data_IF_298281279655
#
_entry.id   IF_298281279655
#
_cell.length_a   1.000
_cell.length_b   1.000
_cell.length_c   1.000
_cell.angle_alpha   90.00
_cell.angle_beta   90.00
_cell.angle_gamma   90.00
#
_symmetry.space_group_name_H-M   'P 1'
#
loop_
_entity.id
_entity.type
_entity.pdbx_description
1 polymer ?
#
# COMPACT_ATOMS: atom_id res chain seq x y z
N UNK A 1 12.57 -26.00 17.11
CA UNK A 1 11.56 -25.45 16.29
C UNK A 1 12.23 -25.49 14.49
N UNK A 2 12.11 -26.53 13.85
CA UNK A 2 12.97 -27.22 13.29
C UNK A 2 13.13 -26.22 11.99
N UNK A 3 14.36 -26.29 11.13
CA UNK A 3 14.97 -25.64 10.42
C UNK A 3 14.74 -26.04 8.83
N UNK A 4 13.83 -26.97 8.69
CA UNK A 4 12.97 -27.88 7.84
C UNK A 4 11.97 -27.10 7.00
N UNK A 5 10.81 -26.29 7.91
CA UNK A 5 9.88 -25.97 7.46
C UNK A 5 10.35 -24.14 6.89
N UNK A 6 11.30 -23.81 7.32
CA UNK A 6 12.13 -22.58 6.06
C UNK A 6 12.31 -23.01 4.77
N UNK A 7 13.12 -24.06 5.17
CA UNK A 7 13.96 -25.15 3.51
C UNK A 7 12.51 -25.06 2.46
N UNK A 8 11.71 -25.92 3.14
CA UNK A 8 10.36 -26.13 2.71
C UNK A 8 9.58 -25.10 1.97
N UNK A 9 9.48 -23.65 2.97
CA UNK A 9 9.14 -22.44 1.69
C UNK A 9 9.63 -21.98 1.18
N UNK A 10 10.73 -22.01 1.60
CA UNK A 10 12.17 -21.55 -0.09
C UNK A 10 12.01 -22.08 -1.61
N UNK A 11 11.60 -23.71 -0.87
CA UNK A 11 11.37 -24.69 -2.38
C UNK A 11 10.19 -24.23 -2.66
N UNK A 12 9.14 -23.91 -2.33
CA UNK A 12 7.77 -23.71 -2.86
C UNK A 12 7.92 -22.53 -3.36
N UNK A 13 8.82 -21.31 -3.26
CA UNK A 13 8.83 -20.26 -4.21
C UNK A 13 10.25 -20.12 -5.15
N UNK A 14 10.87 -20.91 -4.88
CA UNK A 14 11.99 -21.24 -6.18
C UNK A 14 10.66 -22.34 -7.56
N UNK A 15 9.41 -22.92 -6.83
CA UNK A 15 8.91 -23.96 -8.05
C UNK A 15 7.82 -22.52 -8.84
N UNK A 16 7.71 -21.70 -7.62
CA UNK A 16 6.59 -20.35 -8.40
C UNK A 16 7.05 -19.91 -9.13
N UNK A 17 8.85 -19.78 -9.38
CA UNK A 17 9.51 -18.63 -10.18
C UNK A 17 9.83 -19.37 -11.10
N UNK A 18 9.30 -20.44 -11.74
CA UNK A 18 9.60 -21.47 -13.42
C UNK A 18 7.96 -21.18 -13.55
N UNK A 19 7.08 -20.35 -14.25
CA UNK A 19 6.52 -20.37 -15.33
C UNK A 19 5.79 -18.32 -15.38
N UNK A 20 6.82 -17.89 -15.82
CA UNK A 20 6.51 -16.40 -16.09
C UNK A 20 6.10 -16.34 -17.74
N UNK A 21 5.36 -17.19 -18.36
CA UNK A 21 4.24 -16.66 -19.24
C UNK A 21 3.64 -15.58 -18.50
N UNK A 22 3.64 -14.47 -18.71
CA UNK A 22 3.00 -13.01 -18.31
C UNK A 22 1.61 -13.65 -18.48
N UNK A 23 0.77 -14.16 -17.27
CA UNK A 23 -0.55 -14.08 -17.12
C UNK A 23 -1.31 -12.71 -17.14
N UNK A 24 -1.67 -12.24 -18.18
CA UNK A 24 -2.28 -11.23 -18.45
C UNK A 24 -3.67 -11.15 -16.67
N UNK A 25 -3.25 -9.91 -16.07
CA UNK A 25 -4.21 -9.73 -15.00
C UNK A 25 -5.58 -8.86 -15.14
N UNK A 26 -6.80 -9.78 -15.00
CA UNK A 26 -7.79 -8.89 -15.49
C UNK A 26 -8.12 -7.29 -14.80
N UNK A 27 -8.74 -6.79 -15.63
CA UNK A 27 -9.16 -5.26 -15.74
C UNK A 27 -10.71 -5.60 -15.49
N UNK A 28 -11.39 -5.36 -14.22
CA UNK A 28 -12.79 -4.99 -13.64
C UNK A 28 -13.21 -3.97 -12.97
N UNK A 29 -14.51 -3.70 -13.36
CA UNK A 29 -14.94 -2.37 -12.84
C UNK A 29 -16.38 -2.82 -12.36
N UNK A 30 -17.22 -2.08 -11.14
CA UNK A 30 -17.69 -1.99 -10.33
C UNK A 30 -18.39 -3.31 -10.13
N UNK A 31 -17.31 -4.11 -9.56
CA UNK A 31 -17.86 -4.91 -8.98
C UNK A 31 -18.38 -4.92 -7.40
N UNK A 32 -19.32 -5.84 -6.91
CA UNK A 32 -19.64 -5.43 -5.50
C UNK A 32 -18.42 -6.25 -4.80
N UNK A 33 -18.70 -6.03 -3.24
CA UNK A 33 -17.97 -6.67 -1.80
C UNK A 33 -18.21 -8.44 -2.86
N UNK A 34 -19.03 -8.99 -2.73
CA UNK A 34 -19.30 -10.41 -2.51
C UNK A 34 -18.91 -10.82 -3.66
N UNK A 35 -19.22 -10.35 -4.86
CA UNK A 35 -18.54 -10.66 -6.46
C UNK A 35 -16.70 -10.91 -6.09
N UNK A 36 -16.12 -9.59 -5.89
CA UNK A 36 -15.03 -9.55 -6.05
C UNK A 36 -14.62 -10.79 -4.76
N UNK A 37 -14.78 -11.03 -3.70
CA UNK A 37 -14.41 -11.70 -2.73
C UNK A 37 -15.14 -13.25 -3.21
N UNK A 38 -15.84 -13.45 -3.68
CA UNK A 38 -16.22 -14.98 -4.57
C UNK A 38 -15.22 -15.47 -5.89
N UNK A 39 -14.94 -14.41 -6.65
CA UNK A 39 -14.34 -14.46 -7.98
C UNK A 39 -12.71 -14.35 -8.23
N UNK A 40 -11.99 -13.53 -6.51
CA UNK A 40 -10.82 -12.78 -7.03
C UNK A 40 -10.23 -13.34 -5.57
N UNK A 41 -10.57 -12.62 -4.81
CA UNK A 41 -9.85 -12.87 -3.20
C UNK A 41 -10.27 -14.23 -2.29
N UNK A 42 -11.12 -14.68 -2.44
CA UNK A 42 -10.78 -16.38 -1.99
C UNK A 42 -10.12 -17.16 -2.59
N UNK A 43 -10.46 -17.22 -4.10
CA UNK A 43 -9.58 -17.73 -4.91
C UNK A 43 -7.91 -17.40 -5.20
N UNK A 44 -7.70 -16.49 -4.50
CA UNK A 44 -6.14 -15.62 -4.88
C UNK A 44 -5.85 -15.68 -6.41
N UNK A 45 -6.96 -15.25 -7.09
CA UNK A 45 -6.41 -14.27 -8.21
C UNK A 45 -6.37 -12.98 -8.47
N UNK A 46 -5.17 -12.77 -9.30
CA UNK A 46 -5.08 -11.83 -9.29
C UNK A 46 -6.24 -10.27 -10.04
N UNK A 47 -6.74 -9.10 -9.77
CA UNK A 47 -7.10 -8.42 -10.31
C UNK A 47 -6.95 -7.27 -10.57
N UNK A 48 -7.20 -6.31 -11.39
CA UNK A 48 -7.04 -4.76 -11.27
C UNK A 48 -8.45 -4.03 -11.17
N UNK A 49 -9.11 -3.43 -10.26
CA UNK A 49 -10.14 -2.62 -10.21
C UNK A 49 -9.92 -1.63 -10.79
N UNK A 50 -11.10 -1.31 -11.45
CA UNK A 50 -10.66 -0.10 -12.11
C UNK A 50 -11.87 0.66 -11.49
N UNK A 51 -11.61 2.32 -11.20
CA UNK A 51 -12.37 2.83 -10.35
C UNK A 51 -12.67 2.86 -9.34
N UNK A 52 -12.14 2.13 -8.40
CA UNK A 52 -11.69 1.58 -7.09
C UNK A 52 -11.73 3.01 -5.84
N UNK A 53 -10.65 3.97 -6.55
CA UNK A 53 -10.01 4.90 -5.55
C UNK A 53 -10.38 5.88 -5.76
N UNK A 54 -11.64 6.37 -7.00
CA UNK A 54 -11.62 7.40 -7.99
C UNK A 54 -11.95 8.75 -7.19
N UNK A 55 -12.61 8.30 -5.88
CA UNK A 55 -13.07 9.59 -4.64
C UNK A 55 -11.90 9.82 -3.54
N UNK A 56 -11.06 9.30 -3.67
CA UNK A 56 -9.93 9.95 -3.26
C UNK A 56 -9.18 10.97 -3.57
N UNK A 57 -9.39 12.49 -2.56
CA UNK A 57 -8.87 13.45 -2.97
C UNK A 57 -7.38 13.47 -3.23
N UNK A 58 -6.42 13.02 -3.05
CA UNK A 58 -5.00 12.10 -3.05
C UNK A 58 -4.89 12.37 -4.94
N UNK A 59 -5.68 11.67 -5.38
CA UNK A 59 -5.81 11.43 -6.74
C UNK A 59 -5.63 13.02 -7.83
N UNK A 60 -6.12 14.30 -7.03
CA UNK A 60 -6.57 15.30 -7.53
C UNK A 60 -4.97 16.40 -6.69
N UNK A 61 -4.97 16.31 -5.31
CA UNK A 61 -4.25 16.88 -4.48
C UNK A 61 -2.15 16.52 -4.65
N UNK A 62 -2.11 15.23 -4.68
CA UNK A 62 -0.50 14.76 -4.52
C UNK A 62 -0.06 14.70 -5.86
N UNK A 63 0.30 16.00 -5.78
CA UNK A 63 1.70 16.13 -6.86
C UNK A 63 3.10 16.22 -6.01
N UNK A 64 4.27 15.70 -6.82
CA UNK A 64 5.47 16.20 -6.09
C UNK A 64 5.33 17.62 -5.69
N UNK A 65 5.11 19.00 -6.70
CA UNK A 65 5.25 19.98 -5.99
C UNK A 65 4.68 20.40 -4.49
N UNK A 66 2.99 19.34 -4.55
CA UNK A 66 2.31 19.30 -2.96
C UNK A 66 3.52 18.96 -1.91
N UNK A 67 3.71 17.98 -2.26
CA UNK A 67 4.59 17.49 -1.12
C UNK A 67 5.98 18.08 -0.94
N UNK A 68 6.51 18.79 -1.79
CA UNK A 68 8.11 19.53 -1.56
C UNK A 68 7.71 21.13 -0.92
N UNK A 69 6.48 21.61 -1.30
CA UNK A 69 5.95 22.67 -0.60
C UNK A 69 5.43 22.60 0.37
N UNK A 70 4.71 21.37 1.04
CA UNK A 70 3.85 21.18 2.31
C UNK A 70 5.03 20.29 3.32
N UNK A 71 5.74 19.29 2.99
CA UNK A 71 6.69 18.63 3.63
C UNK A 71 7.83 18.70 3.68
N UNK A 72 8.91 19.20 2.16
CA UNK A 72 10.16 18.74 1.68
C UNK A 72 11.10 19.25 2.81
N UNK A 73 10.85 19.99 3.38
CA UNK A 73 11.89 20.12 4.75
C UNK A 73 11.78 19.01 5.98
N UNK A 74 10.49 18.36 5.77
CA UNK A 74 10.48 16.96 6.88
C UNK A 74 11.82 16.03 6.76
N UNK A 75 12.85 15.54 7.89
CA UNK A 75 13.28 14.47 7.79
C UNK A 75 12.91 13.24 7.67
N UNK A 76 13.69 12.64 7.02
CA UNK A 76 13.13 11.32 6.46
C UNK A 76 14.11 10.25 6.81
N UNK A 77 14.38 8.95 7.23
CA UNK A 77 15.05 8.12 7.01
C UNK A 77 14.97 7.46 5.89
N UNK A 78 16.13 6.61 5.18
CA UNK A 78 15.63 5.69 3.51
C UNK A 78 17.47 4.82 4.23
N UNK A 79 16.91 3.38 4.18
CA UNK A 79 18.04 2.77 4.72
C UNK A 79 19.27 2.97 5.38
N UNK A 80 18.62 3.64 6.85
CA UNK A 80 19.94 3.83 7.74
C UNK A 80 20.03 5.73 7.51
N UNK A 81 20.39 6.37 6.08
CA UNK A 81 20.37 7.70 5.53
C UNK A 81 19.15 8.58 5.98
N UNK A 82 19.64 9.98 6.33
CA UNK A 82 18.84 10.92 6.63
C UNK A 82 18.65 12.18 5.84
N UNK A 83 17.47 12.08 5.51
CA UNK A 83 16.89 12.84 4.00
C UNK A 83 16.05 13.87 4.25
N UNK A 84 16.25 15.13 3.56
CA UNK A 84 15.00 16.19 3.53
C UNK A 84 14.18 15.30 2.79
N UNK A 85 12.86 14.98 2.79
CA UNK A 85 11.87 14.60 1.66
C UNK A 85 11.77 15.36 0.48
N UNK A 86 12.11 16.46 0.39
CA UNK A 86 12.17 17.00 -1.13
C UNK A 86 13.27 16.48 -1.77
N UNK A 87 14.53 15.69 -0.80
CA UNK A 87 15.74 15.42 -1.83
C UNK A 87 15.36 14.17 -2.44
N UNK A 88 14.49 13.17 -1.69
CA UNK A 88 14.02 11.81 -1.90
C UNK A 88 13.35 11.86 -3.17
N UNK A 89 12.27 13.20 -3.40
CA UNK A 89 10.98 13.34 -4.43
C UNK A 89 12.10 13.68 -5.82
N UNK A 90 13.22 14.96 -5.22
CA UNK A 90 13.91 15.26 -6.36
C UNK A 90 14.86 13.55 -7.37
N UNK A 91 15.35 12.79 -6.37
CA UNK A 91 15.88 11.51 -6.75
C UNK A 91 14.96 10.69 -7.36
N UNK A 92 13.74 10.60 -7.08
CA UNK A 92 13.34 9.52 -7.70
C UNK A 92 12.36 10.42 -8.93
N UNK A 93 12.49 11.61 -9.23
CA UNK A 93 11.97 11.77 -10.63
C UNK A 93 12.88 11.67 -11.66
N UNK A 94 14.39 11.89 -11.04
CA UNK A 94 15.50 11.79 -11.35
C UNK A 94 15.78 10.73 -11.98
N UNK A 95 15.51 9.45 -11.52
CA UNK A 95 16.26 8.23 -11.49
C UNK A 95 15.40 7.62 -13.15
N UNK A 96 16.81 6.70 -12.87
CA UNK A 96 16.63 5.34 -14.11
C UNK A 96 16.55 4.15 -13.73
N UNK A 97 16.48 3.17 -14.62
CA UNK A 97 17.55 1.88 -14.27
C UNK A 97 18.51 1.55 -13.48
N UNK A 98 19.36 2.14 -14.44
CA UNK A 98 20.61 2.35 -14.10
C UNK A 98 21.26 3.00 -13.29
N UNK A 99 20.21 3.91 -12.27
CA UNK A 99 20.31 4.78 -11.40
C UNK A 99 19.25 5.09 -10.73
N UNK A 100 19.06 4.18 -9.51
CA UNK A 100 17.59 4.33 -9.17
C UNK A 100 17.66 5.23 -7.95
N UNK A 101 16.07 5.46 -7.22
CA UNK A 101 16.70 6.25 -5.94
C UNK A 101 16.51 5.38 -4.97
N UNK A 102 16.61 6.14 -3.89
CA UNK A 102 16.30 5.72 -2.62
C UNK A 102 14.95 5.23 -2.52
N UNK A 103 14.47 4.08 -1.92
CA UNK A 103 12.81 3.77 -1.84
C UNK A 103 12.40 3.93 -0.36
N UNK A 104 11.63 5.59 -0.09
CA UNK A 104 10.71 5.71 0.49
C UNK A 104 9.25 4.94 0.51
N UNK A 105 9.74 4.05 1.63
CA UNK A 105 8.20 2.80 1.87
C UNK A 105 8.30 2.60 3.16
N UNK A 106 6.97 1.78 3.27
CA UNK A 106 6.76 1.32 4.55
C UNK A 106 6.12 2.19 5.67
N UNK A 107 5.50 3.45 4.91
CA UNK A 107 4.87 4.90 5.85
C UNK A 107 3.86 4.68 6.65
N UNK A 108 3.89 4.77 7.84
CA UNK A 108 2.74 4.77 8.37
C UNK A 108 1.89 6.34 8.34
N UNK A 109 0.87 6.51 7.01
CA UNK A 109 0.63 7.72 7.03
C UNK A 109 -0.33 8.89 8.31
N UNK A 110 -0.92 7.89 9.52
CA UNK A 110 -1.49 8.34 10.19
C UNK A 110 -0.67 8.88 11.50
N UNK A 111 0.84 8.44 11.48
CA UNK A 111 1.58 8.60 12.26
C UNK A 111 2.95 9.63 11.82
N UNK A 112 2.85 9.90 10.76
CA UNK A 112 3.64 10.89 9.34
C UNK A 112 3.03 12.01 8.99
N UNK A 113 1.77 12.08 8.57
CA UNK A 113 1.57 12.67 7.86
C UNK A 113 -0.13 12.46 8.27
N UNK A 114 -0.29 13.08 9.13
CA UNK A 114 -2.29 12.56 9.69
C UNK A 114 -3.00 13.56 9.44
N UNK A 115 -2.91 14.94 8.69
CA UNK A 115 -3.55 15.52 7.89
C UNK A 115 -3.67 15.41 6.63
N UNK A 116 -2.95 14.45 5.60
CA UNK A 116 -3.26 13.51 4.78
C UNK A 116 -4.10 12.07 4.79
N UNK A 117 -4.25 11.72 6.10
CA UNK A 117 -5.14 10.51 5.98
C UNK A 117 -6.94 10.49 5.49
N UNK A 118 -7.59 11.68 5.58
CA UNK A 118 -9.11 12.33 4.58
C UNK A 118 -8.53 12.17 3.28
N UNK A 119 -7.12 12.32 2.70
CA UNK A 119 -7.77 12.25 1.57
C UNK A 119 -7.55 10.95 1.04
N UNK A 120 -6.83 10.04 1.47
CA UNK A 120 -7.47 8.56 1.35
C UNK A 120 -8.42 7.85 2.00
N UNK A 121 -9.40 8.13 3.05
CA UNK A 121 -10.19 7.78 3.23
C UNK A 121 -11.56 7.03 3.12
N UNK A 122 -11.55 7.17 2.05
CA UNK A 122 -12.79 6.68 1.00
C UNK A 122 -12.54 5.02 1.09
N UNK A 123 -12.85 3.74 1.64
CA UNK A 123 -12.39 2.51 1.20
C UNK A 123 -13.51 1.84 0.65
N UNK A 124 -12.81 1.76 -0.94
CA UNK A 124 -13.55 1.06 -1.82
C UNK A 124 -14.15 -0.01 -1.59
N UNK A 125 -15.27 -0.12 -2.04
CA UNK A 125 -16.18 -1.21 -1.54
C UNK A 125 -15.62 -2.70 -1.66
N UNK A 126 -15.03 -3.30 -2.66
CA UNK A 126 -14.20 -4.23 -2.81
C UNK A 126 -13.59 -4.34 -1.82
N UNK A 127 -13.13 -3.69 -0.75
CA UNK A 127 -12.10 -3.68 0.79
C UNK A 127 -12.87 -3.87 1.19
N UNK A 128 -14.11 -4.58 1.33
CA UNK A 128 -15.29 -4.44 2.59
C UNK A 128 -15.79 -5.87 2.51
N UNK A 129 -15.94 -6.82 3.58
CA UNK A 129 -15.87 -5.93 4.91
C UNK A 129 -14.03 -6.45 5.26
N UNK A 130 -13.58 -5.40 6.06
CA UNK A 130 -12.37 -4.96 6.43
C UNK A 130 -11.95 -5.11 7.45
N UNK A 131 -11.52 -5.72 7.91
CA UNK A 131 -10.33 -6.40 9.23
C UNK A 131 -10.04 -5.13 10.35
N UNK A 132 -9.62 -3.96 9.73
CA UNK A 132 -9.37 -2.71 9.96
C UNK A 132 -10.57 -1.89 10.55
N UNK A 133 -11.65 -2.45 10.38
CA UNK A 133 -12.67 -1.86 10.93
C UNK A 133 -13.05 -2.58 12.24
N UNK A 134 -12.61 -3.81 12.45
CA UNK A 134 -13.58 -4.40 13.48
C UNK A 134 -12.20 -3.88 14.81
N UNK A 135 -12.87 -3.62 15.83
CA UNK A 135 -12.12 -3.42 17.62
C UNK A 135 -11.91 -4.66 17.17
N UNK A 136 -12.42 -5.77 17.39
CA UNK A 136 -11.55 -7.30 17.63
C UNK A 136 -10.28 -7.40 16.89
N UNK A 137 -9.70 -7.24 15.57
CA UNK A 137 -9.16 -7.29 15.07
C UNK A 137 -8.06 -6.23 14.66
N UNK A 138 -8.28 -5.07 15.31
CA UNK A 138 -6.96 -3.82 15.48
C UNK A 138 -6.54 -3.19 16.67
N UNK A 139 -5.19 -4.18 16.44
CA UNK A 139 -4.02 -4.29 16.97
C UNK A 139 -3.68 -2.70 17.92
N UNK A 140 -3.42 -2.47 18.91
CA UNK A 140 -3.43 -1.33 20.04
C UNK A 140 -2.76 -0.21 19.21
N UNK A 141 -1.88 -0.53 18.66
CA UNK A 141 -0.81 0.04 18.06
C UNK A 141 -1.67 0.62 16.32
N UNK A 142 -2.70 0.61 16.21
CA UNK A 142 -3.56 0.88 14.87
C UNK A 142 -4.57 1.57 15.00
N UNK A 143 -5.29 1.25 16.47
CA UNK A 143 -6.45 1.68 17.03
C UNK A 143 -6.07 3.22 17.19
N UNK A 144 -7.51 4.10 16.57
CA UNK A 144 -7.77 5.18 16.92
C UNK A 144 -8.10 5.26 18.22
N UNK A 145 -7.57 6.42 18.56
CA UNK A 145 -7.83 7.43 19.96
C UNK A 145 -9.41 7.14 20.24
N UNK A 146 -9.75 7.39 19.06
CA UNK A 146 -11.52 7.61 19.27
C UNK A 146 -12.30 6.74 18.67
N UNK A 147 -12.47 5.02 18.64
CA UNK A 147 -12.82 4.37 18.78
C UNK A 147 -13.53 4.19 20.29
N UNK A 148 -14.42 5.19 20.25
CA UNK A 148 -15.68 4.63 21.06
C UNK A 148 -16.22 3.60 21.14
N UNK A 149 -15.95 2.19 22.00
CA UNK A 149 -16.95 1.49 22.10
C UNK A 149 -17.90 1.58 22.58
N UNK A 150 -19.55 1.55 21.59
CA UNK A 150 -20.75 1.38 22.31
C UNK A 150 -20.86 0.53 22.89
#
# INVERSE_FOLDING_TARGET
MTLNQDAEIRARRATAEGSSKGKIVPRVKGLSSAEFMRDYAIPGKPAVVEGAIDGWEALRKWTPEFWVERYGEKRVSVSGKSYALKEIIRLALDSTPSSPAPYYRNIVLRANFPDLVPDVALIPEVCLPNWSHSWLFVPPRWATPSADPL
#
